data_IF_055367600106
#
_entry.id   IF_055367600106
#
_cell.length_a   1.000
_cell.length_b   1.000
_cell.length_c   1.000
_cell.angle_alpha   90.00
_cell.angle_beta   90.00
_cell.angle_gamma   90.00
#
_symmetry.space_group_name_H-M   'P 1'
#
loop_
_entity.id
_entity.type
_entity.pdbx_description
1 polymer ?
#
# COMPACT_ATOMS: atom_id res chain seq x y z
N UNK A 1 21.37 4.68 -1.98
CA UNK A 1 20.22 5.63 -1.77
C UNK A 1 19.00 5.08 -0.89
N UNK A 2 18.20 6.13 -0.48
CA UNK A 2 17.46 5.82 1.08
C UNK A 2 16.40 5.94 0.28
N UNK A 3 15.69 5.17 0.94
CA UNK A 3 14.19 5.00 0.73
C UNK A 3 13.47 6.18 1.17
N UNK A 4 12.16 6.56 0.85
CA UNK A 4 11.70 8.26 1.66
C UNK A 4 10.29 7.28 1.67
N UNK A 5 9.72 7.73 2.98
CA UNK A 5 7.70 7.38 2.75
C UNK A 5 7.32 8.76 1.92
N UNK A 6 6.19 8.07 1.33
CA UNK A 6 5.46 9.24 0.53
C UNK A 6 5.12 10.37 1.96
N UNK A 7 4.81 12.10 1.49
CA UNK A 7 4.50 12.65 2.71
C UNK A 7 3.25 12.46 3.34
N UNK A 8 3.28 11.96 4.48
CA UNK A 8 2.07 11.82 4.77
C UNK A 8 2.33 12.51 6.83
N UNK A 9 0.82 12.61 7.81
CA UNK A 9 0.98 13.60 8.95
C UNK A 9 1.48 12.34 10.15
N UNK A 10 0.86 11.08 9.69
CA UNK A 10 1.17 10.31 10.57
C UNK A 10 1.07 8.69 10.41
N UNK A 11 0.15 8.52 9.75
CA UNK A 11 -0.21 7.00 9.41
C UNK A 11 -0.81 7.38 7.78
N UNK A 12 -0.45 6.12 7.02
CA UNK A 12 -0.90 5.88 5.61
C UNK A 12 -2.37 6.24 5.69
N UNK A 13 -3.25 6.25 4.41
CA UNK A 13 -4.75 6.27 4.24
C UNK A 13 -4.78 5.56 3.12
N UNK A 14 -5.54 4.96 3.73
CA UNK A 14 -6.01 3.98 2.12
C UNK A 14 -7.41 4.06 2.06
N UNK A 15 -7.78 4.73 0.91
CA UNK A 15 -9.73 5.29 0.82
C UNK A 15 -10.49 3.74 0.13
N UNK A 16 -10.93 3.35 1.37
CA UNK A 16 -11.38 2.07 1.37
C UNK A 16 -12.72 1.85 0.79
N UNK A 17 -13.11 3.17 0.49
CA UNK A 17 -13.89 2.93 -0.73
C UNK A 17 -13.77 3.15 -1.99
N UNK A 18 -12.67 3.30 -2.04
CA UNK A 18 -12.04 3.62 -3.42
C UNK A 18 -11.09 2.14 -3.68
N UNK A 19 -10.93 1.31 -3.14
CA UNK A 19 -10.46 -0.03 -3.33
C UNK A 19 -11.52 -0.76 -4.49
N UNK A 20 -11.23 -1.42 -5.20
CA UNK A 20 -11.85 -2.55 -6.09
C UNK A 20 -10.98 -3.67 -6.39
N UNK A 21 -11.50 -4.57 -6.41
CA UNK A 21 -10.89 -6.11 -6.40
C UNK A 21 -11.49 -6.34 -7.66
N UNK A 22 -10.87 -6.80 -9.13
CA UNK A 22 -11.49 -7.17 -9.95
C UNK A 22 -12.00 -8.53 -9.51
N UNK A 23 -11.71 -9.13 -8.51
CA UNK A 23 -12.74 -10.65 -8.42
C UNK A 23 -12.53 -10.54 -6.59
N UNK A 24 -14.11 -10.48 -6.18
CA UNK A 24 -14.88 -10.74 -5.53
C UNK A 24 -14.07 -12.15 -4.58
N UNK A 25 -13.45 -12.35 -3.30
CA UNK A 25 -13.46 -13.51 -2.51
C UNK A 25 -12.28 -13.30 -2.25
N UNK A 26 -10.93 -12.81 -2.86
CA UNK A 26 -9.21 -13.24 -2.53
C UNK A 26 -8.97 -12.65 -1.50
N UNK A 27 -10.18 -12.97 0.01
CA UNK A 27 -9.58 -11.99 1.46
C UNK A 27 -9.03 -13.13 1.84
N UNK A 28 -8.02 -12.31 3.08
CA UNK A 28 -7.17 -13.22 4.08
C UNK A 28 -7.87 -12.37 4.93
N UNK A 29 -8.72 -13.26 6.47
CA UNK A 29 -9.04 -12.17 7.00
C UNK A 29 -8.71 -13.09 8.81
N UNK A 30 -8.17 -14.37 8.74
CA UNK A 30 -7.68 -14.85 9.81
C UNK A 30 -6.53 -15.26 10.17
N UNK A 31 -5.42 -14.64 9.70
CA UNK A 31 -3.71 -14.81 9.91
C UNK A 31 -3.40 -13.56 10.67
N UNK A 32 -2.96 -14.05 11.56
CA UNK A 32 -2.46 -13.02 12.69
C UNK A 32 -1.14 -12.11 11.51
N UNK A 33 -0.64 -10.96 12.40
CA UNK A 33 0.31 -10.07 11.71
C UNK A 33 1.52 -10.74 12.41
N UNK A 34 2.46 -11.13 11.53
CA UNK A 34 4.06 -11.23 12.19
C UNK A 34 4.40 -10.34 12.89
N UNK A 35 5.36 -10.99 13.96
CA UNK A 35 6.32 -10.30 14.95
C UNK A 35 7.44 -9.01 14.28
N UNK A 36 7.16 -8.18 12.73
CA UNK A 36 8.03 -7.66 13.07
C UNK A 36 6.78 -6.11 12.95
N UNK A 37 5.76 -6.35 12.72
CA UNK A 37 4.75 -5.12 12.70
C UNK A 37 4.35 -4.91 14.45
N UNK A 38 4.98 -3.80 15.11
CA UNK A 38 5.21 -2.90 16.38
C UNK A 38 4.44 -1.97 16.78
N UNK A 39 4.46 -1.73 17.66
CA UNK A 39 3.78 -0.39 18.18
C UNK A 39 4.18 0.73 17.38
N UNK A 40 5.82 1.16 17.37
CA UNK A 40 6.90 1.73 16.20
C UNK A 40 6.66 1.82 15.08
N UNK A 41 6.69 0.41 14.54
CA UNK A 41 6.41 -0.20 13.08
C UNK A 41 5.08 -0.80 12.82
N UNK A 42 3.69 -0.34 13.11
CA UNK A 42 2.62 -0.59 12.74
C UNK A 42 2.25 -1.29 11.42
N UNK A 43 1.39 -2.34 11.42
CA UNK A 43 0.88 -2.44 9.97
C UNK A 43 -0.39 -1.75 9.67
N UNK A 44 -0.33 -0.88 8.39
CA UNK A 44 -1.35 0.02 7.60
C UNK A 44 -2.32 -0.08 6.78
N UNK A 45 -3.00 0.45 6.91
CA UNK A 45 -4.06 0.52 5.19
C UNK A 45 -2.84 0.92 4.14
N UNK A 46 -3.00 0.03 3.14
CA UNK A 46 -2.33 0.50 1.90
C UNK A 46 -0.69 -0.43 2.14
N UNK A 47 0.06 -0.75 2.85
CA UNK A 47 0.91 -1.54 2.97
C UNK A 47 0.19 -2.99 2.15
N UNK A 48 1.39 -3.54 1.47
CA UNK A 48 1.94 -4.77 0.73
C UNK A 48 2.42 -5.91 1.56
N UNK A 49 1.73 -7.03 1.54
CA UNK A 49 2.25 -8.05 2.43
C UNK A 49 2.32 -9.17 1.67
N UNK A 50 2.95 -10.07 2.31
CA UNK A 50 3.03 -11.87 1.76
C UNK A 50 1.47 -12.10 2.32
N UNK A 51 0.80 -12.61 1.21
CA UNK A 51 -0.20 -13.08 1.31
C UNK A 51 -0.30 -15.28 1.53
N UNK A 52 0.38 -15.52 1.35
CA UNK A 52 1.22 -16.58 1.48
C UNK A 52 0.64 -17.42 3.33
N UNK A 53 -0.95 -18.17 2.90
CA UNK A 53 -0.98 -19.05 3.96
C UNK A 53 -0.38 -19.88 4.96
N UNK A 54 0.26 -20.55 4.01
CA UNK A 54 1.21 -21.54 4.56
C UNK A 54 2.34 -20.87 5.33
N UNK A 55 2.25 -19.79 5.27
CA UNK A 55 3.66 -19.12 6.35
C UNK A 55 3.21 -18.59 7.93
N UNK A 56 1.36 -19.38 7.82
CA UNK A 56 0.59 -18.89 8.93
C UNK A 56 0.72 -17.32 9.51
N UNK A 57 1.18 -16.84 8.80
CA UNK A 57 1.54 -14.95 9.50
C UNK A 57 1.31 -14.03 8.32
N UNK A 58 0.88 -13.13 8.18
CA UNK A 58 0.66 -11.79 7.35
C UNK A 58 2.31 -11.58 7.47
N UNK A 59 2.77 -11.20 6.46
CA UNK A 59 4.57 -10.74 6.96
C UNK A 59 4.67 -9.96 5.76
N UNK A 60 6.13 -9.48 5.94
CA UNK A 60 6.45 -8.31 4.79
C UNK A 60 6.99 -8.95 3.85
N UNK A 61 6.89 -8.92 2.46
CA UNK A 61 7.27 -9.69 1.16
C UNK A 61 8.85 -9.88 1.42
N UNK A 62 8.92 -11.11 1.43
CA UNK A 62 10.68 -11.40 0.96
C UNK A 62 10.96 -11.67 -0.16
N UNK A 63 10.13 -12.34 -0.74
CA UNK A 63 10.73 -12.59 -2.09
C UNK A 63 9.42 -11.98 -3.38
N UNK A 64 9.68 -11.50 -4.43
CA UNK A 64 8.70 -11.07 -5.63
C UNK A 64 7.97 -11.51 -5.90
N UNK A 65 8.28 -13.17 -5.80
CA UNK A 65 7.28 -13.89 -6.79
C UNK A 65 6.26 -14.85 -5.59
N UNK A 66 6.06 -14.35 -4.52
CA UNK A 66 5.19 -14.38 -3.40
C UNK A 66 4.08 -13.81 -4.09
N UNK A 67 2.57 -14.67 -3.43
CA UNK A 67 1.45 -13.96 -3.38
C UNK A 67 1.54 -12.57 -2.29
N UNK A 68 1.36 -11.60 -3.54
CA UNK A 68 0.96 -10.25 -2.43
C UNK A 68 -0.10 -9.82 -2.62
N UNK A 69 -0.76 -9.16 -1.34
CA UNK A 69 -1.94 -8.78 -0.85
C UNK A 69 -1.83 -7.24 -0.35
N UNK A 70 -2.58 -6.70 -0.29
CA UNK A 70 -2.80 -5.25 0.41
C UNK A 70 -3.91 -5.57 1.49
N UNK A 71 -3.30 -4.64 2.35
CA UNK A 71 -4.04 -4.71 4.08
C UNK A 71 -5.43 -3.67 3.33
N UNK A 72 -6.43 -3.63 4.13
CA UNK A 72 -7.35 -2.79 3.66
C UNK A 72 -8.39 -3.27 4.88
N UNK A 73 -8.06 -2.72 6.07
CA UNK A 73 -8.98 -3.31 6.99
C UNK A 73 -9.92 -2.11 7.63
N UNK A 74 -11.38 -2.89 7.18
CA UNK A 74 -12.61 -1.64 7.09
C UNK A 74 -12.94 -2.10 8.75
N UNK A 75 -12.31 -1.68 9.82
CA UNK A 75 -13.33 -1.59 11.03
C UNK A 75 -13.85 -0.68 11.48
N UNK A 76 -15.02 -0.81 11.96
CA UNK A 76 -16.19 0.10 12.64
C UNK A 76 -15.68 0.39 13.78
N UNK A 77 -15.00 1.78 14.29
CA UNK A 77 -14.49 2.15 15.65
C UNK A 77 -15.73 3.08 16.38
N UNK A 78 -16.60 2.47 17.24
CA UNK A 78 -17.45 3.19 18.54
C UNK A 78 -17.09 3.87 19.35
N UNK A 79 -15.93 4.26 19.19
CA UNK A 79 -15.05 5.09 20.57
C UNK A 79 -15.61 6.50 19.68
N UNK A 80 -16.38 7.79 20.18
CA UNK A 80 -16.38 8.65 19.61
C UNK A 80 -14.93 10.38 19.52
N UNK A 81 -14.11 9.64 20.25
CA UNK A 81 -12.95 10.22 20.68
C UNK A 81 -11.73 9.68 19.75
N UNK A 82 -12.04 8.62 18.88
CA UNK A 82 -11.35 7.74 17.79
C UNK A 82 -11.25 8.16 16.51
N UNK A 83 -11.34 9.08 15.69
CA UNK A 83 -11.98 9.79 14.23
C UNK A 83 -10.55 9.71 13.26
N UNK A 84 -11.20 8.89 11.73
CA UNK A 84 -10.09 8.99 11.03
C UNK A 84 -10.27 8.11 10.80
N UNK A 85 -9.72 8.19 8.79
CA UNK A 85 -9.59 6.77 8.56
C UNK A 85 -7.98 5.78 8.65
N UNK A 86 -6.88 7.32 9.54
CA UNK A 86 -5.60 6.65 10.12
C UNK A 86 -5.63 6.11 11.44
N UNK A 87 -6.99 5.65 12.07
CA UNK A 87 -6.63 4.83 13.26
C UNK A 87 -7.25 3.70 13.14
N UNK A 88 -8.19 3.13 11.61
CA UNK A 88 -8.84 2.04 11.45
C UNK A 88 -7.67 1.02 10.99
N UNK A 89 -6.45 1.18 10.25
CA UNK A 89 -5.87 0.43 9.48
C UNK A 89 -4.79 0.01 10.58
N UNK A 90 -4.31 0.93 11.82
CA UNK A 90 -3.09 0.83 12.62
C UNK A 90 -3.33 -0.49 13.71
N UNK A 91 -2.14 -1.59 12.79
CA UNK A 91 -2.37 -3.25 13.71
C UNK A 91 -1.06 -3.82 14.05
N UNK A 92 -0.47 -4.25 15.27
CA UNK A 92 0.45 -4.88 15.92
C UNK A 92 0.29 -6.23 15.85
N UNK A 93 1.54 -7.07 15.46
CA UNK A 93 1.61 -8.40 15.88
C UNK A 93 1.01 -9.36 16.46
N UNK A 94 -0.05 -10.33 16.58
CA UNK A 94 -0.88 -11.03 16.82
C UNK A 94 -2.38 -10.51 16.10
N UNK A 95 -2.74 -8.92 15.43
CA UNK A 95 -3.66 -8.72 14.96
C UNK A 95 -4.00 -9.36 13.81
N UNK A 96 -5.29 -9.07 13.46
CA UNK A 96 -5.86 -10.40 12.30
C UNK A 96 -6.02 -8.67 11.62
N UNK A 97 -5.45 -8.60 10.24
CA UNK A 97 -5.85 -7.59 9.18
C UNK A 97 -6.59 -8.24 8.34
N UNK A 98 -7.60 -7.55 7.75
CA UNK A 98 -7.91 -7.92 6.15
C UNK A 98 -7.34 -7.55 5.02
N UNK A 99 -6.88 -8.45 4.04
CA UNK A 99 -5.71 -8.51 3.23
C UNK A 99 -6.43 -9.14 1.96
N UNK A 100 -6.65 -8.08 1.47
CA UNK A 100 -7.09 -8.96 -0.30
C UNK A 100 -5.89 -8.98 -1.18
N UNK A 101 -6.02 -9.94 -1.94
CA UNK A 101 -4.67 -10.45 -2.55
C UNK A 101 -5.00 -10.28 -3.82
N UNK A 102 -3.91 -9.50 -4.41
CA UNK A 102 -4.00 -8.54 -5.41
C UNK A 102 -3.86 -9.53 -6.78
N UNK A 103 -5.05 -8.66 -7.74
CA UNK A 103 -4.97 -9.37 -8.98
C UNK A 103 -4.87 -8.22 -9.85
N UNK A 104 -4.68 -8.71 -11.34
CA UNK A 104 -4.94 -8.18 -12.49
C UNK A 104 -6.29 -6.97 -12.28
N UNK A 105 -5.68 -5.94 -12.62
CA UNK A 105 -7.48 -4.92 -12.76
C UNK A 105 -7.29 -4.31 -11.90
N UNK A 106 -6.82 -5.03 -10.33
CA UNK A 106 -7.16 -4.13 -8.69
C UNK A 106 -6.94 -2.92 -9.07
N UNK A 107 -7.78 -1.87 -8.50
CA UNK A 107 -7.45 -0.30 -7.98
C UNK A 107 -7.48 0.04 -6.70
N UNK A 108 -6.76 0.82 -6.47
CA UNK A 108 -6.37 1.74 -5.05
C UNK A 108 -5.88 2.80 -4.96
N UNK A 109 -7.24 3.77 -3.98
CA UNK A 109 -5.95 5.10 -3.81
C UNK A 109 -5.32 4.94 -2.18
N UNK A 110 -4.65 5.43 -1.95
CA UNK A 110 -3.64 5.60 -1.31
C UNK A 110 -2.49 6.93 -1.01
N UNK A 111 -1.86 7.07 0.23
CA UNK A 111 -0.30 7.66 0.63
C UNK A 111 0.34 6.46 1.42
N UNK A 112 -0.05 5.77 1.28
CA UNK A 112 0.61 4.36 2.03
C UNK A 112 1.82 3.88 0.50
N UNK A 113 2.84 4.91 0.70
CA UNK A 113 4.05 4.62 -0.70
C UNK A 113 5.52 5.17 0.08
N UNK A 114 6.30 4.37 -0.81
CA UNK A 114 7.59 5.49 -0.33
C UNK A 114 8.33 5.32 -2.08
N UNK A 115 9.26 5.85 -1.77
CA UNK A 115 10.07 6.42 -3.21
C UNK A 115 11.73 6.43 -3.09
N UNK A 116 12.37 6.19 -3.97
CA UNK A 116 13.86 6.13 -3.66
C UNK A 116 14.26 7.41 -4.39
N UNK A 117 15.37 7.97 -3.33
CA UNK A 117 15.67 9.74 -3.40
C UNK A 117 17.14 9.68 -4.31
N UNK A 118 17.03 8.52 -4.91
CA UNK A 118 18.19 8.28 -6.42
C UNK A 118 17.57 8.18 -7.52
N UNK A 119 15.61 8.15 -7.14
CA UNK A 119 15.04 8.49 -8.69
C UNK A 119 14.51 9.67 -8.80
N UNK A 120 14.15 9.64 -7.41
CA UNK A 120 12.88 11.20 -7.16
C UNK A 120 13.89 12.02 -5.75
N UNK A 121 14.62 12.84 -6.45
CA UNK A 121 15.34 13.75 -5.53
C UNK A 121 14.71 14.02 -4.08
N UNK A 122 13.71 15.12 -4.43
CA UNK A 122 12.92 15.04 -3.41
C UNK A 122 10.96 15.19 -3.67
N UNK A 123 10.72 16.04 -3.01
CA UNK A 123 9.18 15.81 -3.07
C UNK A 123 8.36 16.22 -4.36
N UNK A 124 9.13 17.65 -4.49
CA UNK A 124 8.43 18.37 -5.94
C UNK A 124 8.71 17.70 -6.88
N UNK A 125 10.14 17.34 -7.26
CA UNK A 125 10.58 16.26 -8.38
C UNK A 125 9.01 14.84 -8.61
N UNK A 126 8.79 14.19 -7.09
CA UNK A 126 7.89 13.35 -7.32
C UNK A 126 6.76 13.74 -7.49
N UNK A 127 6.15 14.83 -7.14
CA UNK A 127 4.95 15.69 -7.50
C UNK A 127 4.78 16.29 -8.95
N UNK A 128 6.08 16.54 -9.44
CA UNK A 128 5.85 16.91 -10.74
C UNK A 128 5.92 15.43 -11.48
N UNK A 129 6.32 14.47 -11.47
CA UNK A 129 6.18 12.76 -11.91
C UNK A 129 5.23 12.17 -11.77
N UNK A 130 4.45 12.73 -10.85
CA UNK A 130 3.13 11.91 -10.97
C UNK A 130 2.07 12.95 -11.29
N UNK A 131 2.24 14.23 -11.40
CA UNK A 131 1.18 15.25 -11.98
C UNK A 131 1.14 14.50 -13.67
N UNK A 132 2.47 14.23 -14.34
CA UNK A 132 2.89 14.04 -15.41
C UNK A 132 2.43 12.45 -15.74
N UNK A 133 1.62 11.78 -15.03
CA UNK A 133 1.54 10.24 -14.95
C UNK A 133 0.85 10.18 -16.71
N UNK A 134 -0.08 10.96 -17.09
CA UNK A 134 -0.12 10.45 -18.39
C UNK A 134 0.65 10.06 -19.64
N UNK A 135 1.37 11.42 -19.27
CA UNK A 135 2.65 11.08 -20.30
C UNK A 135 3.80 10.37 -20.28
N UNK A 136 3.91 10.67 -18.60
CA UNK A 136 5.39 10.10 -18.07
C UNK A 136 4.37 8.80 -17.26
N UNK A 137 4.48 7.24 -17.26
CA UNK A 137 4.21 6.67 -16.36
C UNK A 137 4.92 6.37 -14.58
N UNK A 138 4.51 6.78 -13.60
CA UNK A 138 4.64 6.16 -12.95
C UNK A 138 4.37 4.84 -12.40
N UNK A 139 4.88 3.63 -11.84
CA UNK A 139 4.28 2.55 -11.43
C UNK A 139 4.46 2.56 -9.75
N UNK A 140 3.62 1.51 -9.66
CA UNK A 140 4.06 0.88 -7.86
C UNK A 140 4.53 -0.71 -7.57
N UNK A 141 5.44 -0.70 -7.24
CA UNK A 141 5.81 -1.88 -7.16
C UNK A 141 6.67 -2.44 -5.49
N UNK A 142 5.85 -4.19 -5.44
CA UNK A 142 6.86 -4.44 -3.94
C UNK A 142 8.14 -3.67 -3.79
N UNK A 143 8.48 -3.93 -2.42
CA UNK A 143 10.20 -4.31 -1.61
C UNK A 143 10.17 -5.47 -0.84
N UNK A 144 11.30 -6.09 -1.32
CA UNK A 144 11.68 -6.99 -0.36
C UNK A 144 12.21 -6.55 0.78
N UNK A 145 11.53 -7.31 2.37
CA UNK A 145 11.51 -6.49 3.35
C UNK A 145 10.91 -4.99 3.76
N UNK A 146 10.10 -4.74 2.71
CA UNK A 146 9.56 -3.42 3.72
C UNK A 146 7.82 -3.91 2.81
N UNK A 147 6.89 -3.51 4.22
CA UNK A 147 5.45 -3.61 3.51
C UNK A 147 4.92 -2.49 2.59
N UNK A 148 6.14 -1.38 2.59
CA UNK A 148 5.23 -0.24 1.71
C UNK A 148 5.69 -0.31 0.74
N UNK A 149 4.87 -0.47 -0.42
CA UNK A 149 5.21 -0.39 -1.76
C UNK A 149 5.84 0.95 -2.51
N UNK A 150 6.65 1.05 -3.08
CA UNK A 150 7.68 1.67 -4.15
C UNK A 150 7.15 2.61 -5.18
N UNK A 151 6.98 3.63 -5.33
CA UNK A 151 6.77 4.53 -6.45
C UNK A 151 8.68 4.44 -7.68
N UNK A 152 8.18 4.13 -8.97
CA UNK A 152 9.80 4.25 -9.59
C UNK A 152 8.81 4.29 -10.77
N UNK A 153 9.74 5.50 -11.67
CA UNK A 153 9.59 5.77 -12.80
C UNK A 153 9.98 4.78 -14.45
N UNK A 154 11.01 3.85 -13.63
CA UNK A 154 11.00 2.28 -14.52
C UNK A 154 10.12 1.76 -14.58
N UNK A 155 9.55 1.64 -15.73
CA UNK A 155 8.98 0.03 -15.89
C UNK A 155 9.26 -1.24 -15.59
N UNK A 156 8.46 -1.97 -14.56
CA UNK A 156 8.94 -3.23 -14.11
C UNK A 156 8.80 -4.49 -15.35
N UNK A 157 9.65 -5.56 -15.58
CA UNK A 157 9.95 -6.28 -16.68
C UNK A 157 8.89 -7.68 -15.99
N UNK A 158 9.14 -7.79 -15.05
CA UNK A 158 8.18 -8.92 -14.18
C UNK A 158 7.49 -8.69 -12.82
N UNK A 159 6.91 -9.98 -12.27
CA UNK A 159 6.37 -9.44 -10.96
C UNK A 159 5.09 -8.69 -10.93
N UNK A 160 4.40 -8.83 -9.46
CA UNK A 160 3.26 -7.76 -9.26
C UNK A 160 4.11 -6.39 -9.40
N UNK A 161 2.89 -5.53 -10.57
CA UNK A 161 2.96 -4.35 -10.47
C UNK A 161 1.81 -3.21 -10.78
N UNK A 162 1.70 -2.35 -9.89
CA UNK A 162 1.11 -1.34 -10.70
C UNK A 162 1.10 -0.22 -11.51
N UNK A 163 0.37 0.41 -11.46
CA UNK A 163 0.37 1.48 -12.54
C UNK A 163 -0.29 2.91 -12.10
N UNK A 164 0.52 4.25 -12.31
CA UNK A 164 -0.26 5.24 -11.74
C UNK A 164 -1.44 5.32 -12.90
N UNK A 165 -2.60 5.88 -12.25
CA UNK A 165 -3.64 6.45 -13.13
C UNK A 165 -4.36 7.59 -12.93
N UNK A 166 -4.34 8.14 -11.34
CA UNK A 166 -3.96 9.57 -10.91
C UNK A 166 -3.34 10.01 -9.81
N UNK A 167 -3.31 11.18 -9.90
CA UNK A 167 -2.86 11.91 -8.33
C UNK A 167 -3.80 13.46 -7.92
N UNK A 168 -3.70 13.06 -6.65
CA UNK A 168 -4.90 13.95 -6.17
C UNK A 168 -4.92 14.17 -4.94
N UNK A 169 -5.55 15.13 -4.02
CA UNK A 169 -6.18 14.85 -2.65
C UNK A 169 -6.93 14.17 -1.99
N UNK A 170 -6.44 13.14 -0.57
CA UNK A 170 -7.28 12.10 -0.29
C UNK A 170 -7.97 13.29 0.78
N UNK A 171 -9.42 13.02 1.30
CA UNK A 171 -10.25 13.92 1.71
C UNK A 171 -10.05 13.86 3.26
N UNK A 172 -8.79 13.65 3.90
CA UNK A 172 -7.85 14.23 4.92
C UNK A 172 -7.22 15.25 4.45
N UNK A 173 -7.06 15.79 3.41
CA UNK A 173 -6.10 17.00 2.93
C UNK A 173 -4.85 16.63 2.54
N UNK A 174 -4.17 15.13 2.68
CA UNK A 174 -3.19 14.92 2.39
C UNK A 174 -2.54 14.57 0.70
N UNK A 175 -1.67 14.41 -0.05
CA UNK A 175 -1.77 14.09 -0.95
C UNK A 175 -1.67 12.45 -1.27
N UNK A 176 -2.36 11.83 -2.33
CA UNK A 176 -2.19 10.19 -2.45
C UNK A 176 -1.99 10.04 -3.93
N UNK A 177 -2.46 8.64 -4.39
CA UNK A 177 -2.20 8.23 -5.66
C UNK A 177 -3.36 7.60 -5.81
N UNK A 178 -3.58 7.47 -7.03
CA UNK A 178 -4.78 5.99 -7.76
C UNK A 178 -4.04 5.29 -8.46
N UNK A 179 -3.58 4.13 -8.38
CA UNK A 179 -3.06 2.84 -9.26
C UNK A 179 -3.98 1.61 -9.15
N UNK A 180 -3.63 1.15 -10.51
CA UNK A 180 -4.25 0.03 -10.78
C UNK A 180 -3.08 -1.05 -11.00
N UNK A 181 -3.33 -2.03 -10.48
CA UNK A 181 -2.50 -3.17 -10.90
C UNK A 181 -2.77 -4.07 -12.46
N UNK A 182 -1.42 -3.90 -13.03
CA UNK A 182 -1.25 -4.17 -14.16
C UNK A 182 -0.55 -5.53 -15.04
N UNK A 183 0.21 -6.26 -13.56
CA UNK A 183 0.65 -7.36 -13.76
C UNK A 183 0.94 -8.21 -12.59
N UNK A 184 0.67 -9.06 -12.34
CA UNK A 184 1.04 -10.31 -11.27
C UNK A 184 2.39 -11.04 -11.29
#
# INVERSE_FOLDING_TARGET
MAMKRFPLEKYATLELNHVEFARTGNLIAQTPLGAEFTAEAPCENGMWVCADRSKGVVASIEDVNEPIGVVYTAEKEYDMYHYGLKHFGRKVAGDYPRVGILEKGDTMTTNCLQYDDGEFADEETLYEALAAWQTTPVYVVPVVGSPVPQLTATKPTEGTFGKVCKFYTVPNGERGVKYQITNI
#
